data_IF_183349079465
#
_entry.id   IF_183349079465
#
_cell.length_a   1.000
_cell.length_b   1.000
_cell.length_c   1.000
_cell.angle_alpha   90.00
_cell.angle_beta   90.00
_cell.angle_gamma   90.00
#
_symmetry.space_group_name_H-M   'P 1'
#
loop_
_entity.id
_entity.type
_entity.pdbx_description
1 polymer ?
#
# COMPACT_ATOMS: atom_id res chain seq x y z
N UNK A 1 -26.43 8.32 13.48
CA UNK A 1 -24.93 8.26 14.06
C UNK A 1 -23.80 8.69 13.95
N UNK A 2 -23.22 8.26 15.03
CA UNK A 2 -21.71 9.05 15.03
C UNK A 2 -20.83 8.75 13.87
N UNK A 3 -19.82 9.22 12.81
CA UNK A 3 -19.37 9.42 12.14
C UNK A 3 -18.22 8.42 12.47
N UNK A 4 -17.59 7.13 12.73
CA UNK A 4 -16.35 5.92 13.25
C UNK A 4 -15.29 7.54 12.60
N UNK A 5 -14.99 8.09 13.49
CA UNK A 5 -13.28 8.57 13.27
C UNK A 5 -12.31 7.69 13.70
N UNK A 6 -11.53 7.48 12.44
CA UNK A 6 -10.39 6.66 12.83
C UNK A 6 -9.02 7.24 12.50
N UNK A 7 -7.64 6.84 13.54
CA UNK A 7 -6.49 7.61 13.65
C UNK A 7 -6.13 7.10 12.59
N UNK A 8 -5.32 7.58 11.38
CA UNK A 8 -3.76 6.63 10.38
C UNK A 8 -2.75 7.61 11.10
N UNK A 9 -1.53 6.44 11.81
CA UNK A 9 -0.37 7.16 11.95
C UNK A 9 0.63 6.51 11.08
N UNK A 10 1.42 7.70 9.66
CA UNK A 10 2.37 7.50 8.86
C UNK A 10 1.79 7.79 7.44
N UNK A 11 1.81 8.57 6.94
CA UNK A 11 1.61 9.02 5.56
C UNK A 11 2.30 8.25 4.47
N UNK A 12 2.81 7.02 4.48
CA UNK A 12 3.34 6.44 3.41
C UNK A 12 2.34 5.03 2.23
N UNK A 13 2.29 4.58 1.56
CA UNK A 13 2.07 3.65 1.25
C UNK A 13 0.37 3.16 1.86
N UNK A 14 0.78 2.27 2.65
CA UNK A 14 0.23 1.78 3.96
C UNK A 14 -1.02 2.56 4.00
N UNK A 15 -0.63 3.78 5.02
CA UNK A 15 -1.42 4.37 5.65
C UNK A 15 -2.21 4.91 4.47
N UNK A 16 -1.84 5.29 3.80
CA UNK A 16 -3.07 6.39 2.21
C UNK A 16 -3.79 5.53 1.65
N UNK A 17 -3.61 4.09 1.54
CA UNK A 17 -4.00 2.93 1.18
C UNK A 17 -5.22 2.42 2.16
N UNK A 18 -4.85 2.55 3.30
CA UNK A 18 -5.86 2.38 4.90
C UNK A 18 -6.59 3.45 4.89
N UNK A 19 -6.42 4.64 4.58
CA UNK A 19 -7.11 5.82 4.95
C UNK A 19 -7.97 5.90 3.32
N UNK A 20 -7.64 5.39 2.50
CA UNK A 20 -8.91 4.86 1.15
C UNK A 20 -9.77 4.49 1.36
N UNK A 21 -9.63 2.91 1.74
CA UNK A 21 -9.98 1.93 1.95
C UNK A 21 -11.56 2.56 3.44
N UNK A 22 -10.45 2.94 4.32
CA UNK A 22 -11.58 3.32 5.62
C UNK A 22 -12.84 4.56 5.24
N UNK A 23 -12.24 5.41 4.12
CA UNK A 23 -13.28 6.36 3.24
C UNK A 23 -14.23 5.80 2.53
N UNK A 24 -13.88 5.05 1.68
CA UNK A 24 -14.53 4.02 1.27
C UNK A 24 -15.82 3.39 1.41
N UNK A 25 -15.25 2.99 3.17
CA UNK A 25 -16.46 2.15 3.85
C UNK A 25 -17.25 3.19 4.26
N UNK A 26 -17.12 4.32 4.46
CA UNK A 26 -17.96 5.61 4.91
C UNK A 26 -17.23 6.59 6.18
N UNK A 27 -15.95 5.74 6.70
CA UNK A 27 -15.37 6.09 7.90
C UNK A 27 -14.82 7.78 7.45
N UNK A 28 -14.43 8.50 8.41
CA UNK A 28 -13.78 9.39 8.94
C UNK A 28 -12.24 9.45 9.21
N UNK A 29 -11.18 9.81 8.65
CA UNK A 29 -10.11 9.94 9.23
C UNK A 29 -8.76 11.15 9.04
N UNK A 30 -8.26 11.11 10.42
CA UNK A 30 -7.14 11.88 10.92
C UNK A 30 -5.90 11.17 10.09
N UNK A 31 -5.61 11.59 9.24
CA UNK A 31 -3.50 11.18 9.04
C UNK A 31 -2.60 11.86 8.95
N UNK A 32 -2.15 11.37 10.64
CA UNK A 32 -0.84 12.00 11.00
C UNK A 32 0.25 11.60 9.89
N UNK A 33 1.43 12.27 9.66
CA UNK A 33 2.76 12.54 9.15
C UNK A 33 3.90 13.15 9.44
N UNK A 34 4.42 12.69 9.86
CA UNK A 34 5.95 13.16 10.35
C UNK A 34 6.90 14.26 9.14
N UNK A 35 6.05 13.81 7.93
CA UNK A 35 6.82 14.05 6.91
C UNK A 35 5.71 14.87 5.94
N UNK A 36 5.66 15.67 5.24
CA UNK A 36 4.48 15.74 3.75
C UNK A 36 4.68 14.27 2.97
N UNK A 37 3.25 13.58 3.18
CA UNK A 37 2.95 12.22 2.52
C UNK A 37 3.61 11.95 1.34
N UNK A 38 4.23 12.99 0.77
CA UNK A 38 4.81 12.44 -0.63
C UNK A 38 6.03 11.76 -0.55
N UNK A 39 6.45 12.52 0.74
CA UNK A 39 7.92 12.52 1.30
C UNK A 39 8.45 11.08 1.83
N UNK A 40 7.25 10.75 2.38
CA UNK A 40 7.25 9.07 2.88
C UNK A 40 8.25 7.94 2.13
N UNK A 41 9.09 7.42 2.79
CA UNK A 41 10.21 6.50 2.19
C UNK A 41 9.40 5.39 0.76
N UNK A 42 8.67 4.90 0.84
CA UNK A 42 7.74 4.24 0.03
C UNK A 42 8.09 5.09 -1.52
N UNK A 43 8.08 6.43 -1.15
CA UNK A 43 8.69 7.09 -2.85
C UNK A 43 9.82 6.83 -3.33
N UNK A 44 10.82 6.17 -2.49
CA UNK A 44 12.17 5.72 -3.03
C UNK A 44 12.07 4.12 -3.31
N UNK A 45 11.17 3.98 -3.33
CA UNK A 45 10.90 2.11 -3.82
C UNK A 45 11.29 2.00 -5.07
N UNK A 46 12.14 1.05 -5.78
CA UNK A 46 12.18 1.27 -7.29
C UNK A 46 11.61 -0.01 -8.10
N UNK A 47 12.15 -0.87 -7.58
CA UNK A 47 12.17 -2.26 -8.38
C UNK A 47 11.00 -2.91 -8.98
N UNK A 48 9.83 -3.01 -8.00
CA UNK A 48 8.53 -2.99 -8.62
C UNK A 48 7.65 -3.51 -7.41
N UNK A 49 6.35 -4.09 -7.65
CA UNK A 49 5.27 -4.40 -6.74
C UNK A 49 5.18 -6.43 -7.61
N UNK A 50 5.31 -7.15 -7.00
CA UNK A 50 5.11 -8.58 -7.10
C UNK A 50 3.51 -9.13 -6.78
N UNK A 51 3.04 -9.78 -8.27
CA UNK A 51 1.76 -10.15 -8.47
C UNK A 51 1.23 -11.11 -9.28
N UNK A 52 0.86 -12.55 -9.61
CA UNK A 52 1.17 -13.21 -10.32
C UNK A 52 -0.11 -12.76 -10.95
N UNK A 53 0.60 -12.41 -12.45
CA UNK A 53 -0.70 -11.77 -13.34
C UNK A 53 -0.85 -12.83 -14.00
N UNK A 54 0.24 -13.46 -14.89
CA UNK A 54 0.71 -14.55 -15.73
C UNK A 54 0.63 -13.79 -17.66
N UNK A 55 1.48 -12.66 -17.77
CA UNK A 55 0.78 -11.64 -18.46
C UNK A 55 1.22 -11.93 -20.15
N UNK A 56 2.40 -12.53 -19.39
CA UNK A 56 3.91 -13.38 -20.42
C UNK A 56 3.34 -14.62 -20.85
N UNK A 57 2.56 -15.18 -20.03
CA UNK A 57 1.54 -16.81 -20.57
C UNK A 57 3.05 -17.66 -19.54
N UNK A 58 4.40 -17.40 -18.49
CA UNK A 58 5.22 -17.92 -18.14
C UNK A 58 4.60 -19.14 -16.99
N UNK A 59 3.39 -19.25 -17.32
CA UNK A 59 2.82 -20.44 -16.33
C UNK A 59 2.50 -20.19 -14.96
N UNK A 60 3.18 -18.88 -14.77
CA UNK A 60 3.29 -18.60 -12.89
C UNK A 60 1.53 -18.86 -12.33
N UNK A 61 1.82 -18.87 -10.85
CA UNK A 61 0.67 -19.67 -10.54
C UNK A 61 0.99 -18.92 -8.60
N UNK A 62 -0.30 -18.40 -8.02
CA UNK A 62 -0.40 -17.45 -6.83
C UNK A 62 0.19 -18.54 -5.92
N UNK A 63 0.05 -20.36 -5.63
CA UNK A 63 1.05 -20.87 -5.05
C UNK A 63 2.65 -21.20 -5.45
N UNK A 64 3.45 -20.22 -6.66
CA UNK A 64 4.74 -20.72 -6.38
C UNK A 64 5.18 -19.10 -5.88
N UNK A 65 4.07 -18.01 -6.27
CA UNK A 65 4.62 -16.78 -5.56
C UNK A 65 4.25 -17.12 -3.80
N UNK A 66 3.57 -17.88 -3.26
CA UNK A 66 3.19 -18.78 -1.37
C UNK A 66 4.47 -19.40 -1.38
N UNK A 67 4.98 -20.13 -2.36
CA UNK A 67 5.72 -20.90 -1.85
C UNK A 67 6.92 -19.87 -2.06
N UNK A 68 7.48 -18.81 -2.98
CA UNK A 68 8.77 -18.73 -3.02
C UNK A 68 8.90 -17.29 -2.27
N UNK A 69 7.32 -17.17 -0.89
CA UNK A 69 7.34 -15.99 0.57
C UNK A 69 7.50 -16.34 1.10
N UNK A 70 7.48 -18.06 1.63
CA UNK A 70 7.39 -18.98 2.68
C UNK A 70 9.12 -19.25 2.41
N UNK A 71 9.57 -20.17 1.19
CA UNK A 71 10.87 -20.25 1.69
C UNK A 71 11.74 -19.38 1.55
N UNK A 72 11.49 -17.77 1.10
CA UNK A 72 12.62 -16.45 1.38
C UNK A 72 12.41 -16.35 2.25
N UNK A 73 10.70 -16.31 3.32
CA UNK A 73 10.71 -16.03 4.99
C UNK A 73 11.76 -17.29 5.46
N UNK A 74 11.94 -17.65 5.32
CA UNK A 74 12.65 -18.71 5.95
C UNK A 74 12.13 -19.89 7.04
N UNK A 75 11.11 -19.97 6.25
CA UNK A 75 9.66 -20.45 6.97
C UNK A 75 9.00 -20.14 8.38
N UNK A 76 9.49 -18.37 8.60
CA UNK A 76 8.95 -17.95 9.97
C UNK A 76 7.72 -17.35 9.57
N UNK A 77 7.50 -16.98 8.44
CA UNK A 77 6.72 -15.76 7.60
C UNK A 77 5.25 -17.06 8.12
N UNK A 78 4.05 -16.11 8.93
CA UNK A 78 2.75 -16.62 9.10
C UNK A 78 2.56 -16.82 7.43
N UNK A 79 2.19 -18.01 7.29
CA UNK A 79 1.76 -18.62 6.16
C UNK A 79 0.33 -18.49 5.81
N UNK A 80 -0.98 -17.82 6.59
CA UNK A 80 -2.16 -17.23 6.72
C UNK A 80 -1.99 -15.88 6.04
N UNK A 81 -1.19 -14.99 6.60
CA UNK A 81 -0.97 -13.89 6.46
C UNK A 81 -0.38 -13.45 5.01
N UNK A 82 0.72 -14.60 4.72
CA UNK A 82 1.64 -14.53 3.22
C UNK A 82 0.56 -14.86 2.48
N UNK A 83 -0.44 -16.11 2.23
CA UNK A 83 -1.64 -16.32 1.68
C UNK A 83 -2.30 -15.04 1.19
N UNK A 84 -3.15 -14.66 2.37
CA UNK A 84 -4.07 -13.83 2.20
C UNK A 84 -3.07 -12.37 0.94
N UNK A 85 -2.02 -11.89 1.18
CA UNK A 85 -0.89 -11.37 0.45
C UNK A 85 -1.35 -11.51 -0.89
N UNK A 86 -0.31 -12.37 -1.50
CA UNK A 86 -0.47 -13.16 -2.71
C UNK A 86 -1.64 -13.39 -3.40
N UNK A 87 -2.71 -13.74 -2.82
CA UNK A 87 -3.97 -14.00 -3.36
C UNK A 87 -4.51 -12.53 -3.47
N UNK A 88 -4.84 -11.80 -2.73
CA UNK A 88 -4.81 -9.93 -2.72
C UNK A 88 -4.40 -9.31 -3.96
N UNK A 89 -3.14 -9.44 -4.17
CA UNK A 89 -2.03 -8.94 -4.92
C UNK A 89 -2.04 -8.66 -6.40
N UNK A 90 -3.11 -9.72 -7.31
CA UNK A 90 -3.43 -8.80 -8.57
C UNK A 90 -4.44 -8.32 -8.94
N UNK A 91 -5.14 -8.82 -7.43
CA UNK A 91 -6.49 -7.30 -7.84
C UNK A 91 -5.58 -6.23 -7.58
N UNK A 92 -4.82 -5.53 -6.83
CA UNK A 92 -4.12 -4.62 -5.99
C UNK A 92 -3.53 -3.89 -7.41
N UNK A 93 -2.65 -4.61 -8.29
CA UNK A 93 -2.13 -4.34 -9.30
C UNK A 93 -3.14 -3.79 -10.64
N UNK A 94 -3.97 -4.68 -10.26
CA UNK A 94 -5.51 -4.40 -12.07
C UNK A 94 -6.02 -2.75 -11.13
N UNK A 95 -6.09 -2.63 -9.73
CA UNK A 95 -6.57 -1.36 -9.18
C UNK A 95 -5.98 -0.03 -9.20
N UNK A 96 -4.62 -0.23 -9.12
CA UNK A 96 -3.28 0.35 -9.53
C UNK A 96 -3.24 0.85 -10.54
N UNK A 97 -3.05 0.16 -11.43
CA UNK A 97 -3.90 0.25 -12.72
C UNK A 97 -4.50 1.33 -13.18
N UNK A 98 -5.73 0.91 -13.12
CA UNK A 98 -7.18 1.74 -13.38
C UNK A 98 -6.99 2.71 -12.13
N UNK A 99 -6.39 3.07 -11.59
CA UNK A 99 -5.96 4.77 -11.00
C UNK A 99 -4.90 5.60 -11.61
N UNK A 100 -4.43 4.96 -12.75
CA UNK A 100 -3.60 5.62 -13.79
C UNK A 100 -2.10 5.26 -13.22
N UNK A 101 -1.45 4.86 -12.54
CA UNK A 101 -0.46 4.11 -12.23
C UNK A 101 0.55 3.53 -13.80
N UNK A 102 1.54 4.41 -14.27
CA UNK A 102 1.40 4.17 -15.84
C UNK A 102 2.73 3.13 -15.32
N UNK A 103 2.48 1.88 -14.98
CA UNK A 103 3.14 0.78 -15.28
C UNK A 103 3.63 0.57 -16.66
N UNK A 104 5.05 0.13 -16.69
CA UNK A 104 5.29 -0.39 -18.22
C UNK A 104 4.83 -1.50 -18.73
N UNK A 105 4.66 -1.33 -19.91
CA UNK A 105 3.61 -2.53 -21.03
C UNK A 105 5.14 -3.23 -21.81
N UNK A 106 4.73 -3.84 -22.51
CA UNK A 106 5.05 -4.44 -23.56
C UNK A 106 4.36 -3.95 -24.87
N UNK A 107 5.28 -4.17 -25.55
CA UNK A 107 4.84 -3.34 -27.19
C UNK A 107 3.54 -3.98 -27.89
N UNK A 108 2.91 -5.04 -27.17
CA UNK A 108 1.70 -5.15 -27.54
C UNK A 108 0.11 -4.59 -26.00
N UNK A 109 0.68 -3.77 -25.03
CA UNK A 109 -0.14 -3.15 -24.29
C UNK A 109 -0.52 -3.95 -23.08
N UNK A 110 0.34 -5.16 -23.08
CA UNK A 110 0.03 -6.09 -21.82
C UNK A 110 1.27 -5.56 -20.53
N UNK A 111 0.98 -5.75 -19.56
CA UNK A 111 1.95 -5.14 -18.31
C UNK A 111 3.15 -6.37 -18.26
N UNK A 112 4.24 -5.65 -18.53
CA UNK A 112 5.49 -6.09 -18.37
C UNK A 112 6.03 -6.44 -17.32
N UNK A 113 6.66 -7.49 -16.74
CA UNK A 113 7.18 -8.28 -15.59
C UNK A 113 8.68 -8.64 -15.81
N UNK A 114 9.28 -7.91 -14.83
CA UNK A 114 10.59 -8.37 -14.64
C UNK A 114 11.30 -9.54 -13.74
N UNK A 115 12.34 -9.82 -13.91
CA UNK A 115 12.65 -10.94 -12.86
C UNK A 115 13.15 -9.82 -11.43
N UNK A 116 13.10 -10.57 -10.48
CA UNK A 116 13.32 -10.07 -9.12
C UNK A 116 13.82 -11.36 -8.41
N UNK A 117 15.18 -11.13 -6.88
CA UNK A 117 15.51 -12.25 -6.35
C UNK A 117 14.74 -12.92 -5.65
N UNK A 118 15.04 -14.33 -5.68
CA UNK A 118 13.98 -14.99 -5.46
C UNK A 118 12.82 -15.02 -5.45
N UNK A 119 12.53 -15.35 -6.67
CA UNK A 119 11.47 -15.61 -7.67
C UNK A 119 11.76 -16.47 -8.30
N UNK A 120 11.26 -17.54 -8.50
CA UNK A 120 10.96 -18.78 -9.73
C UNK A 120 10.61 -17.96 -11.16
N UNK A 121 9.50 -17.13 -11.12
CA UNK A 121 9.18 -16.61 -12.72
C UNK A 121 8.54 -15.21 -12.16
N UNK A 122 8.68 -14.79 -13.28
CA UNK A 122 8.67 -13.17 -13.61
C UNK A 122 7.54 -12.52 -12.75
N UNK A 123 7.12 -11.85 -11.99
CA UNK A 123 6.07 -11.58 -11.92
C UNK A 123 6.02 -10.36 -10.54
N UNK A 124 6.89 -9.38 -10.79
CA UNK A 124 7.39 -7.93 -10.53
C UNK A 124 6.76 -6.50 -11.72
N UNK A 125 5.36 -6.43 -11.48
CA UNK A 125 5.28 -4.99 -12.27
C UNK A 125 6.15 -4.19 -11.96
N UNK A 126 6.03 -3.05 -12.68
CA UNK A 126 7.30 -2.05 -12.47
C UNK A 126 6.93 -0.82 -13.18
N UNK A 127 7.08 0.76 -12.77
CA UNK A 127 6.95 1.69 -13.54
C UNK A 127 8.47 2.41 -13.82
N UNK A 128 8.95 1.66 -15.06
CA UNK A 128 10.48 2.32 -15.40
C UNK A 128 11.25 2.29 -13.90
N UNK A 129 12.28 2.58 -13.35
CA UNK A 129 13.29 2.91 -11.89
C UNK A 129 11.95 3.81 -10.78
N UNK A 130 11.08 4.13 -10.82
CA UNK A 130 10.12 4.91 -10.16
C UNK A 130 8.91 4.55 -9.33
N UNK A 131 8.45 3.29 -9.22
CA UNK A 131 7.50 2.47 -9.31
C UNK A 131 6.99 2.91 -7.90
N UNK A 132 7.50 3.07 -6.50
CA UNK A 132 7.03 3.41 -5.70
C UNK A 132 6.64 5.10 -5.53
N UNK A 133 7.21 5.78 -5.78
CA UNK A 133 7.04 7.03 -6.56
C UNK A 133 5.28 7.40 -7.48
N UNK A 134 5.35 6.56 -7.89
CA UNK A 134 3.96 6.58 -8.98
C UNK A 134 3.02 5.67 -8.25
N UNK A 135 3.43 4.84 -7.30
CA UNK A 135 2.29 4.44 -6.31
C UNK A 135 1.67 5.35 -5.55
N UNK A 136 2.81 6.24 -4.84
CA UNK A 136 2.66 6.77 -3.83
C UNK A 136 1.49 8.04 -4.20
N UNK A 137 2.09 8.56 -5.49
CA UNK A 137 1.36 10.04 -6.13
C UNK A 137 -0.13 9.69 -6.47
N UNK A 138 -0.05 8.37 -7.06
CA UNK A 138 -1.64 7.57 -7.08
C UNK A 138 -2.93 7.62 -6.10
N UNK A 139 -1.81 7.17 -4.77
CA UNK A 139 -2.35 6.97 -3.81
C UNK A 139 -3.21 8.51 -2.99
N UNK A 140 -1.87 9.26 -3.10
CA UNK A 140 -2.14 10.61 -2.41
C UNK A 140 -3.68 11.42 -3.05
N UNK A 141 -3.18 11.67 -4.33
CA UNK A 141 -4.18 11.94 -5.56
C UNK A 141 -5.95 11.30 -5.02
N UNK A 142 -5.65 9.96 -4.87
CA UNK A 142 -7.16 9.48 -4.00
C UNK A 142 -7.59 10.02 -2.74
N UNK A 143 -6.31 9.97 -2.18
CA UNK A 143 -7.10 11.01 -0.68
C UNK A 143 -7.61 12.16 -0.72
N UNK A 144 -6.46 12.91 -1.40
CA UNK A 144 -6.53 14.54 -1.63
C UNK A 144 -8.18 14.55 -1.88
N UNK A 145 -8.82 13.35 -2.76
CA UNK A 145 -10.25 13.50 -3.41
C UNK A 145 -11.28 13.66 -1.87
N UNK A 146 -10.93 12.81 -1.08
CA UNK A 146 -11.43 12.51 0.30
C UNK A 146 -11.37 13.78 1.03
N UNK A 147 -10.19 14.32 1.40
CA UNK A 147 -9.82 15.73 1.90
C UNK A 147 -10.63 16.87 1.62
N UNK A 148 -10.91 17.05 0.20
CA UNK A 148 -11.60 17.87 -0.29
C UNK A 148 -13.59 17.95 0.02
N UNK A 149 -13.50 16.31 -0.02
CA UNK A 149 -14.98 15.99 0.29
C UNK A 149 -15.11 16.18 2.11
N UNK A 150 -13.92 16.46 2.73
CA UNK A 150 -14.25 16.42 4.42
C UNK A 150 -13.97 15.24 4.87
N UNK A 151 -13.87 13.91 4.39
CA UNK A 151 -14.02 12.94 4.97
C UNK A 151 -12.26 12.42 5.32
N UNK A 152 -11.02 13.18 4.84
CA UNK A 152 -9.58 13.01 5.42
C UNK A 152 -9.61 14.63 5.93
N UNK A 153 -9.10 14.46 7.01
CA UNK A 153 -8.15 16.20 7.50
C UNK A 153 -6.78 15.27 7.27
N UNK A 154 -5.78 15.72 6.75
CA UNK A 154 -4.05 15.72 6.59
C UNK A 154 -3.66 16.70 7.84
N UNK A 155 -2.37 15.75 8.63
CA UNK A 155 -1.64 16.27 9.29
C UNK A 155 -0.89 16.12 9.24
N UNK A 156 0.27 16.97 8.23
CA UNK A 156 1.70 16.83 8.15
C UNK A 156 2.54 17.25 8.98
N UNK A 157 3.87 17.02 9.28
CA UNK A 157 4.48 17.47 10.22
C UNK A 157 4.41 17.35 11.64
N UNK A 158 3.53 16.16 11.96
CA UNK A 158 3.17 16.00 13.46
C UNK A 158 3.98 14.47 13.85
N UNK A 159 4.47 14.73 14.95
CA UNK A 159 5.16 13.42 15.20
C UNK A 159 4.03 12.86 16.39
N UNK A 160 4.38 11.08 16.10
CA UNK A 160 3.83 10.84 17.23
C UNK A 160 4.88 10.75 18.27
N UNK A 161 3.87 10.82 19.37
CA UNK A 161 4.66 10.51 20.83
C UNK A 161 4.38 9.45 21.43
N UNK A 162 2.89 8.65 21.84
CA UNK A 162 2.13 7.75 22.07
C UNK A 162 0.96 7.42 21.76
N UNK A 163 0.63 6.13 22.06
CA UNK A 163 -0.80 5.93 22.57
C UNK A 163 -1.37 6.21 23.56
N UNK A 164 -2.72 6.78 23.29
CA UNK A 164 -3.58 6.81 24.61
C UNK A 164 -4.62 5.85 25.02
N UNK A 165 -3.95 5.60 26.37
CA UNK A 165 -5.00 4.10 26.87
C UNK A 165 -5.97 4.66 27.66
N UNK A 166 -7.19 3.53 27.75
CA UNK A 166 -7.99 4.11 28.95
C UNK A 166 -7.46 3.36 30.18
N UNK A 167 -8.17 3.19 31.31
CA UNK A 167 -7.61 2.54 32.33
C UNK A 167 -7.92 1.11 32.21
N UNK A 168 -8.74 0.76 31.18
CA UNK A 168 -9.04 -1.02 31.12
C UNK A 168 -7.66 -1.50 29.81
N UNK A 169 -6.67 -0.55 29.51
CA UNK A 169 -5.60 -0.70 28.63
C UNK A 169 -5.84 -0.72 27.52
N UNK A 170 -7.24 -0.67 26.84
CA UNK A 170 -8.07 -0.25 25.42
C UNK A 170 -6.97 1.27 24.79
N UNK A 171 -6.57 1.11 23.76
CA UNK A 171 -6.65 2.05 22.65
C UNK A 171 -7.39 3.21 22.25
N UNK A 172 -7.04 4.52 23.04
CA UNK A 172 -8.89 5.48 22.15
C UNK A 172 -8.39 6.63 21.75
N UNK A 173 -6.93 6.33 20.84
CA UNK A 173 -6.25 7.81 20.52
C UNK A 173 -5.00 7.69 20.45
N UNK A 174 -4.28 9.07 20.31
CA UNK A 174 -3.23 9.13 20.06
C UNK A 174 -2.59 10.16 20.97
N UNK A 175 -1.15 10.60 21.75
CA UNK A 175 -0.77 12.04 21.35
C UNK A 175 -0.02 12.11 20.67
N UNK A 176 0.25 13.60 19.43
CA UNK A 176 0.81 13.95 18.73
C UNK A 176 1.10 15.23 19.06
N UNK A 177 2.70 15.52 18.46
CA UNK A 177 2.89 16.57 18.64
C UNK A 177 2.97 17.63 17.37
N UNK A 178 2.46 18.68 17.23
CA UNK A 178 3.02 19.37 15.91
C UNK A 178 4.28 20.36 15.95
N UNK A 179 5.08 20.42 15.05
CA UNK A 179 6.47 20.34 14.62
C UNK A 179 6.53 21.99 14.69
#
# INVERSE_FOLDING_TARGET
>A
MAKNKIIVVGGGLSGLMATLKICEAGGEVDLFSYCPVKRSHSLCAQGGINACMDTKGEHDSIYEHFDDTVYGGDFLADQLAVKGMVEAAPKLIKMFDRMGVPFTRTPEGVLDLRNFGGQKNKRTCFAGSTTGQQLLYALDEQVRRWEVKGGVTKYEFWEFVKIFKDKNGVCRGIIAQSM
#
